data_IF_636564072061
#
_entry.id   IF_636564072061
#
_cell.length_a   1.000
_cell.length_b   1.000
_cell.length_c   1.000
_cell.angle_alpha   90.00
_cell.angle_beta   90.00
_cell.angle_gamma   90.00
#
_symmetry.space_group_name_H-M   'P 1'
#
loop_
_entity.id
_entity.type
_entity.pdbx_description
1 polymer ?
#
# COMPACT_ATOMS: atom_id res chain seq x y z
N UNK A 1 26.41 -4.75 -2.78
CA UNK A 1 24.89 -5.98 -2.36
C UNK A 1 23.72 -4.77 -2.56
N UNK A 2 22.95 -5.06 -2.89
CA UNK A 2 21.39 -4.43 -2.66
C UNK A 2 20.67 -4.79 -1.73
N UNK A 3 20.51 -3.93 -0.83
CA UNK A 3 19.65 -4.87 0.60
C UNK A 3 18.22 -3.98 0.01
N UNK A 4 17.14 -4.89 0.36
CA UNK A 4 15.94 -5.00 -0.19
C UNK A 4 14.96 -3.90 1.18
N UNK A 5 14.37 -3.94 1.18
CA UNK A 5 13.33 -3.79 2.55
C UNK A 5 12.51 -5.17 3.03
N UNK A 6 12.43 -5.52 4.26
CA UNK A 6 12.60 -6.45 4.93
C UNK A 6 11.87 -6.00 6.08
N UNK A 7 11.14 -7.33 6.84
CA UNK A 7 10.62 -6.84 8.36
C UNK A 7 11.41 -6.75 9.34
N UNK A 8 11.16 -5.79 10.13
CA UNK A 8 12.14 -5.24 10.89
C UNK A 8 13.44 -4.17 9.96
N UNK A 9 13.39 -3.71 9.37
CA UNK A 9 13.85 -2.64 8.15
C UNK A 9 13.23 -1.38 8.44
N UNK A 10 13.75 -0.23 7.98
CA UNK A 10 13.39 0.80 7.69
C UNK A 10 12.63 1.09 6.29
N UNK A 11 11.19 1.56 5.85
CA UNK A 11 10.39 1.39 5.14
C UNK A 11 11.40 2.70 3.87
N UNK A 12 11.62 2.64 2.64
CA UNK A 12 12.31 3.18 2.23
C UNK A 12 12.23 4.97 1.72
N UNK A 13 12.52 6.35 2.15
CA UNK A 13 11.86 7.13 2.37
C UNK A 13 11.57 7.77 0.55
N UNK A 14 10.57 8.21 0.65
CA UNK A 14 10.25 9.24 -0.62
C UNK A 14 9.66 9.91 -0.82
N UNK A 15 9.70 11.00 -2.04
CA UNK A 15 9.03 11.99 -2.14
C UNK A 15 8.17 12.16 -3.61
N UNK A 16 6.83 11.96 -3.75
CA UNK A 16 7.06 11.81 -5.08
C UNK A 16 4.89 12.53 -5.00
N UNK A 17 4.93 12.56 -6.55
CA UNK A 17 3.64 13.27 -6.69
C UNK A 17 2.11 12.28 -7.28
N UNK A 18 1.26 12.34 -6.46
CA UNK A 18 0.10 11.73 -6.41
C UNK A 18 -1.18 12.52 -6.68
N UNK A 19 -2.30 11.93 -6.43
CA UNK A 19 -3.35 12.37 -5.83
C UNK A 19 -4.11 11.96 -4.97
N UNK A 20 -4.58 13.17 -4.21
CA UNK A 20 -5.43 13.11 -2.65
C UNK A 20 -6.69 12.36 -3.55
N UNK A 21 -7.38 11.63 -2.36
CA UNK A 21 -8.89 11.66 -1.88
C UNK A 21 -9.81 12.43 -2.34
N UNK A 22 -9.44 13.86 -2.56
CA UNK A 22 -10.29 15.30 -2.54
C UNK A 22 -10.00 15.95 -4.48
N UNK A 23 -8.77 14.11 -5.25
CA UNK A 23 -8.73 14.77 -6.52
C UNK A 23 -7.97 15.74 -6.90
N UNK A 24 -7.24 16.42 -5.69
CA UNK A 24 -6.03 17.00 -6.13
C UNK A 24 -4.68 16.51 -6.06
N UNK A 25 -3.66 17.05 -6.80
CA UNK A 25 -2.68 17.03 -7.53
C UNK A 25 -1.69 17.41 -6.90
N UNK A 26 -0.64 16.71 -5.42
CA UNK A 26 0.33 17.28 -4.79
C UNK A 26 1.50 16.10 -4.37
N UNK A 27 2.30 17.00 -4.20
CA UNK A 27 3.69 16.30 -3.56
C UNK A 27 3.51 15.21 -2.47
N UNK A 28 3.95 14.30 -1.66
CA UNK A 28 3.56 13.38 -0.83
C UNK A 28 5.03 12.57 -0.65
N UNK A 29 5.45 13.20 0.80
CA UNK A 29 6.65 12.88 1.19
C UNK A 29 6.41 11.99 2.22
N UNK A 30 7.41 10.99 2.71
CA UNK A 30 7.49 10.26 3.59
C UNK A 30 7.89 10.60 5.24
N UNK A 31 8.68 11.75 5.02
CA UNK A 31 8.52 12.45 6.58
C UNK A 31 7.64 13.04 7.25
N UNK A 32 6.96 13.43 6.00
CA UNK A 32 5.26 13.97 6.61
C UNK A 32 4.52 13.06 7.31
N UNK A 33 4.57 11.50 7.17
CA UNK A 33 3.74 10.55 7.56
C UNK A 33 3.92 10.18 8.88
N UNK A 34 2.56 10.18 9.96
CA UNK A 34 2.76 10.03 10.75
C UNK A 34 1.76 8.93 11.84
N UNK A 35 2.01 7.73 12.54
CA UNK A 35 1.68 6.75 12.83
C UNK A 35 1.98 5.44 11.90
N UNK A 36 0.77 4.63 12.25
CA UNK A 36 0.67 3.24 11.37
C UNK A 36 0.40 4.04 9.70
N UNK A 37 0.75 3.30 8.74
CA UNK A 37 0.44 3.64 7.62
C UNK A 37 0.82 1.79 6.88
N UNK A 38 -0.17 1.73 5.87
CA UNK A 38 -0.31 0.84 4.64
C UNK A 38 -0.02 1.06 3.41
N UNK A 39 1.10 0.99 3.20
CA UNK A 39 1.67 1.21 1.40
C UNK A 39 1.51 -0.11 0.81
N UNK A 40 0.55 -0.05 -0.30
CA UNK A 40 0.21 -1.10 -1.22
C UNK A 40 0.76 -0.65 -2.66
N UNK A 41 1.14 -1.87 -3.25
CA UNK A 41 1.37 -1.33 -5.06
C UNK A 41 0.35 -2.10 -5.71
N UNK A 42 0.28 -1.88 -7.14
CA UNK A 42 -0.15 -2.28 -7.87
C UNK A 42 -0.11 -2.15 -9.07
N UNK A 43 0.00 -2.82 -10.28
CA UNK A 43 0.59 -2.99 -11.57
C UNK A 43 -0.04 -1.38 -12.39
N UNK A 44 -0.45 -1.34 -12.88
CA UNK A 44 -1.20 -0.55 -14.33
C UNK A 44 -2.37 -0.02 -13.74
N UNK A 45 -2.18 1.30 -13.75
CA UNK A 45 -4.04 2.20 -14.39
C UNK A 45 -4.60 1.71 -15.63
N UNK A 46 -5.87 1.98 -15.08
CA UNK A 46 -7.14 1.72 -16.44
C UNK A 46 -6.78 0.17 -16.65
N UNK A 47 -6.38 -0.61 -15.57
CA UNK A 47 -6.89 -2.26 -15.76
C UNK A 47 -7.59 -3.02 -14.71
N UNK A 48 -8.15 -4.18 -14.79
CA UNK A 48 -9.39 -4.86 -14.57
C UNK A 48 -9.43 -5.47 -12.74
N UNK A 49 -7.74 -6.05 -12.42
CA UNK A 49 -8.45 -6.34 -10.85
C UNK A 49 -7.67 -4.89 -10.55
N UNK A 50 -6.78 -4.56 -10.62
CA UNK A 50 -6.17 -3.02 -9.80
C UNK A 50 -7.67 -2.35 -9.26
N UNK A 51 -8.59 -1.95 -10.07
CA UNK A 51 -9.67 -0.78 -9.30
C UNK A 51 -10.29 -1.61 -8.34
N UNK A 52 -10.33 -3.08 -8.21
CA UNK A 52 -11.12 -3.77 -7.45
C UNK A 52 -10.06 -3.85 -5.91
N UNK A 53 -8.47 -4.00 -5.84
CA UNK A 53 -8.05 -3.96 -4.89
C UNK A 53 -7.92 -2.14 -4.52
N UNK A 54 -7.71 -1.31 -5.12
CA UNK A 54 -7.43 -0.02 -4.44
C UNK A 54 -8.91 0.13 -3.95
N UNK A 55 -10.47 0.46 -4.63
CA UNK A 55 -11.55 0.07 -3.64
C UNK A 55 -11.73 -1.10 -2.34
N UNK A 56 -11.22 -1.66 -2.53
CA UNK A 56 -10.68 -2.38 -1.53
C UNK A 56 -9.93 -1.80 -0.25
N UNK A 57 -9.07 -1.62 -0.63
CA UNK A 57 -8.09 -1.28 0.23
C UNK A 57 -8.59 0.37 1.02
N UNK A 58 -9.44 0.84 0.09
CA UNK A 58 -10.31 1.97 1.21
C UNK A 58 -10.33 1.84 2.85
N UNK A 59 -11.22 0.82 2.57
CA UNK A 59 -11.48 0.19 4.20
C UNK A 59 -10.66 0.52 5.05
N UNK A 60 -9.42 0.53 4.84
CA UNK A 60 -7.69 0.32 5.95
C UNK A 60 -8.60 2.17 6.32
N UNK A 61 -8.80 2.75 5.57
CA UNK A 61 -9.06 4.70 6.50
C UNK A 61 -9.54 4.50 7.36
N UNK A 62 -10.76 3.72 7.55
CA UNK A 62 -11.67 3.50 8.88
C UNK A 62 -11.09 3.02 9.64
N UNK A 63 -9.44 1.97 9.41
CA UNK A 63 -9.02 1.48 10.68
C UNK A 63 -8.22 2.74 11.29
N UNK A 64 -8.24 4.28 11.03
CA UNK A 64 -7.56 5.14 11.47
C UNK A 64 -5.82 4.86 11.39
N UNK A 65 -5.76 4.41 9.88
CA UNK A 65 -4.20 4.06 9.70
C UNK A 65 -3.96 5.09 8.20
N UNK A 66 -2.93 5.46 7.73
CA UNK A 66 -2.52 5.92 6.59
C UNK A 66 -2.26 5.07 5.11
N UNK A 67 -2.86 5.24 4.45
CA UNK A 67 -3.14 4.76 3.08
C UNK A 67 -2.47 4.83 1.83
N UNK A 68 -1.79 4.21 0.98
CA UNK A 68 -1.29 4.88 0.17
C UNK A 68 -0.71 3.83 -0.90
N UNK A 69 -1.68 4.19 -2.13
CA UNK A 69 -1.44 3.19 -2.94
C UNK A 69 -0.77 3.44 -4.31
N UNK A 70 0.17 2.83 -4.44
CA UNK A 70 1.34 3.07 -5.57
C UNK A 70 1.28 2.61 -7.40
N UNK A 71 1.31 3.12 -8.14
CA UNK A 71 2.00 2.44 -9.14
C UNK A 71 2.94 3.37 -10.34
N UNK A 72 3.30 2.87 -11.24
CA UNK A 72 4.39 3.78 -11.81
C UNK A 72 3.57 4.23 -12.95
N UNK A 73 2.38 4.44 -13.06
CA UNK A 73 1.77 5.35 -13.78
C UNK A 73 1.65 6.70 -13.07
N UNK A 74 1.49 7.87 -14.00
CA UNK A 74 2.00 9.23 -13.64
C UNK A 74 0.81 9.49 -13.05
N UNK A 75 0.94 10.97 -11.97
CA UNK A 75 -0.17 11.43 -11.31
C UNK A 75 -1.83 11.89 -12.30
N UNK A 76 -1.13 12.70 -13.07
CA UNK A 76 -2.20 12.63 -14.44
C UNK A 76 -2.93 11.66 -14.88
N UNK A 77 -2.33 10.58 -14.90
CA UNK A 77 -3.28 9.42 -15.28
C UNK A 77 -4.16 8.99 -14.16
N UNK A 78 -3.54 8.75 -13.31
CA UNK A 78 -4.54 8.59 -12.02
C UNK A 78 -5.45 9.24 -11.60
N UNK A 79 -5.43 10.96 -11.76
CA UNK A 79 -6.40 11.30 -11.78
C UNK A 79 -7.62 11.73 -12.86
N UNK A 80 -7.22 11.32 -14.12
CA UNK A 80 -8.18 10.67 -15.24
C UNK A 80 -8.60 9.70 -14.83
N UNK A 81 -8.24 8.36 -14.58
CA UNK A 81 -9.11 7.22 -13.85
C UNK A 81 -9.57 7.50 -12.79
N UNK A 82 -9.38 8.21 -11.73
CA UNK A 82 -10.30 8.13 -10.95
C UNK A 82 -11.98 8.80 -11.59
N UNK A 83 -11.66 9.60 -12.18
CA UNK A 83 -13.08 10.67 -12.67
C UNK A 83 -13.71 9.85 -13.14
N UNK A 84 -13.12 8.96 -14.28
CA UNK A 84 -14.07 7.54 -15.48
C UNK A 84 -13.67 6.25 -14.54
N UNK A 85 -13.40 5.99 -13.81
CA UNK A 85 -13.77 5.02 -13.21
C UNK A 85 -15.06 4.77 -11.84
N UNK A 86 -15.88 4.42 -11.70
CA UNK A 86 -16.47 4.41 -10.93
C UNK A 86 -16.85 3.70 -9.73
N UNK A 87 -15.55 2.49 -9.54
CA UNK A 87 -15.40 1.59 -8.73
C UNK A 87 -14.04 2.48 -7.25
N UNK A 88 -13.29 3.47 -8.01
CA UNK A 88 -12.20 4.42 -7.44
C UNK A 88 -12.66 6.19 -7.37
N UNK A 89 -13.75 6.16 -7.69
CA UNK A 89 -14.12 7.93 -8.20
C UNK A 89 -14.32 8.07 -6.47
N UNK A 90 -14.95 7.32 -5.40
CA UNK A 90 -14.80 8.15 -4.42
C UNK A 90 -13.33 7.39 -3.21
N UNK A 91 -13.10 7.08 -3.76
CA UNK A 91 -11.61 6.30 -2.77
C UNK A 91 -11.39 7.90 -1.82
N UNK A 92 -11.12 7.64 -0.42
CA UNK A 92 -10.47 8.72 0.62
C UNK A 92 -8.85 8.86 0.53
N UNK A 93 -8.29 7.92 -0.10
CA UNK A 93 -6.79 7.81 0.32
C UNK A 93 -6.10 8.10 -1.10
N UNK A 94 -4.78 8.48 -0.99
CA UNK A 94 -4.00 9.02 -1.98
C UNK A 94 -3.32 7.85 -3.11
N UNK A 95 -3.73 8.06 -4.69
CA UNK A 95 -2.58 7.58 -5.36
C UNK A 95 -1.58 7.78 -5.52
N UNK A 96 -0.25 7.10 -5.80
CA UNK A 96 0.87 7.81 -5.92
C UNK A 96 1.41 7.83 -6.88
N UNK A 97 2.38 8.35 -7.81
CA UNK A 97 3.28 8.00 -8.65
C UNK A 97 4.58 7.68 -8.84
N UNK A 98 4.75 6.39 -8.44
CA UNK A 98 6.42 6.02 -8.34
C UNK A 98 7.10 5.84 -10.19
N UNK A 99 6.72 7.10 -10.87
CA UNK A 99 7.32 6.90 -12.49
C UNK A 99 8.88 6.56 -12.29
N UNK A 100 9.27 5.75 -13.30
CA UNK A 100 10.52 4.86 -13.40
C UNK A 100 10.84 4.11 -12.03
N UNK A 101 10.01 3.99 -11.86
CA UNK A 101 9.85 2.23 -10.48
C UNK A 101 10.91 2.48 -9.37
N UNK A 102 11.59 3.78 -9.23
CA UNK A 102 12.63 3.27 -8.49
C UNK A 102 12.26 3.16 -6.56
N UNK A 103 10.99 3.74 -6.05
CA UNK A 103 10.95 2.98 -5.09
C UNK A 103 10.71 1.63 -4.86
N UNK A 104 9.93 1.27 -5.98
CA UNK A 104 9.58 -0.14 -6.46
C UNK A 104 10.96 -0.63 -6.46
N UNK A 105 11.90 -0.56 -7.36
CA UNK A 105 13.28 -1.62 -7.13
C UNK A 105 14.02 -1.21 -5.85
N UNK A 106 13.41 -0.61 -5.28
CA UNK A 106 14.19 0.13 -3.67
C UNK A 106 13.58 -1.17 -2.60
N UNK A 107 12.53 -1.40 -2.89
CA UNK A 107 11.72 -2.51 -2.39
C UNK A 107 11.71 -3.93 -2.89
N UNK A 108 12.01 -4.29 -4.05
CA UNK A 108 12.58 -5.19 -5.27
C UNK A 108 11.76 -6.18 -5.40
N UNK A 109 10.43 -5.37 -5.37
CA UNK A 109 9.19 -5.50 -6.02
C UNK A 109 8.37 -5.17 -7.45
N UNK A 110 10.06 -5.23 -8.47
CA UNK A 110 9.78 -4.83 -9.80
C UNK A 110 9.57 -6.32 -10.84
N UNK A 111 8.75 -6.07 -11.48
CA UNK A 111 8.63 -7.39 -12.55
C UNK A 111 9.37 -6.33 -13.78
N UNK A 112 10.90 -7.31 -13.82
CA UNK A 112 11.47 -6.60 -14.97
C UNK A 112 10.77 -6.74 -16.76
N UNK A 113 10.12 -8.11 -16.51
CA UNK A 113 9.75 -8.44 -17.64
C UNK A 113 8.80 -7.74 -18.13
N UNK A 114 7.89 -7.38 -17.59
CA UNK A 114 6.35 -6.37 -17.88
C UNK A 114 6.88 -4.76 -17.63
N UNK A 115 8.23 -4.50 -16.87
CA UNK A 115 8.19 -3.14 -16.23
C UNK A 115 7.51 -2.62 -15.66
N UNK A 116 6.90 -3.60 -14.45
CA UNK A 116 5.50 -2.47 -13.68
C UNK A 116 6.34 -3.49 -12.38
N UNK A 117 5.19 -2.72 -11.15
CA UNK A 117 5.58 -3.21 -9.85
C UNK A 117 4.59 -4.18 -9.63
N UNK A 118 4.91 -5.44 -8.93
CA UNK A 118 3.94 -6.51 -8.13
C UNK A 118 3.31 -6.24 -7.06
N UNK A 119 1.95 -7.26 -7.20
CA UNK A 119 0.96 -7.17 -6.30
C UNK A 119 1.55 -6.69 -4.40
N UNK A 120 2.13 -5.65 -4.15
CA UNK A 120 2.54 -5.70 -2.73
C UNK A 120 1.89 -4.82 -1.92
N UNK A 121 2.08 -5.84 -0.59
CA UNK A 121 1.68 -4.58 0.76
C UNK A 121 2.82 -4.70 1.65
N UNK A 122 2.77 -3.66 2.10
CA UNK A 122 3.36 -2.98 3.45
C UNK A 122 2.46 -2.75 4.63
N UNK A 123 3.17 -3.46 5.77
CA UNK A 123 2.46 -2.53 6.79
C UNK A 123 3.86 -1.72 7.61
N UNK A 124 3.45 -0.88 7.91
CA UNK A 124 4.59 0.30 8.39
C UNK A 124 4.69 0.70 10.20
N UNK A 125 5.08 0.86 10.77
CA UNK A 125 4.56 0.91 12.42
C UNK A 125 4.70 2.69 12.15
N UNK A 126 4.62 3.21 13.20
CA UNK A 126 5.09 4.63 13.75
C UNK A 126 6.47 5.33 13.80
N UNK A 127 7.51 4.03 14.16
CA UNK A 127 8.86 4.74 13.62
C UNK A 127 9.00 4.31 12.23
N UNK A 128 8.25 3.69 11.27
CA UNK A 128 8.77 4.00 10.27
C UNK A 128 9.41 2.57 9.70
N UNK A 129 9.14 1.63 10.43
CA UNK A 129 9.80 0.29 10.38
C UNK A 129 9.02 -0.93 9.78
N UNK A 130 9.22 -1.66 8.55
CA UNK A 130 8.02 -2.83 8.04
C UNK A 130 7.76 -4.09 9.15
N UNK A 131 6.97 -4.24 9.33
CA UNK A 131 6.26 -4.88 10.52
C UNK A 131 5.63 -6.58 9.29
N UNK A 132 5.15 -6.18 8.08
CA UNK A 132 4.38 -6.72 7.45
C UNK A 132 5.00 -6.95 5.65
N UNK A 133 5.02 -7.84 5.02
CA UNK A 133 5.35 -7.83 3.40
C UNK A 133 4.19 -8.97 3.52
N UNK A 134 3.43 -8.78 2.36
CA UNK A 134 3.01 -9.54 1.43
C UNK A 134 3.33 -9.20 -0.21
N UNK A 135 3.49 -10.49 -1.15
CA UNK A 135 3.55 -10.25 -2.70
C UNK A 135 2.77 -11.00 -3.43
N UNK A 136 2.27 -10.76 -4.37
CA UNK A 136 1.26 -11.75 -5.45
C UNK A 136 1.61 -11.36 -6.53
N UNK A 137 1.64 -12.10 -7.37
CA UNK A 137 1.74 -12.59 -8.67
C UNK A 137 0.69 -11.30 -9.30
N UNK A 138 1.25 -10.82 -10.35
CA UNK A 138 0.11 -9.73 -11.62
C UNK A 138 -1.25 -10.15 -10.97
N UNK A 139 -1.48 -11.55 -11.69
CA UNK A 139 -2.88 -12.08 -12.04
C UNK A 139 -3.39 -12.18 -10.18
N UNK A 140 -3.12 -12.44 -9.45
CA UNK A 140 -4.07 -12.20 -8.04
C UNK A 140 -4.10 -10.89 -6.93
N UNK A 141 -5.18 -10.80 -7.21
CA UNK A 141 -5.91 -9.73 -6.31
C UNK A 141 -5.58 -10.48 -5.19
N UNK A 142 -5.71 -9.70 -4.04
CA UNK A 142 -5.35 -9.60 -2.61
C UNK A 142 -6.53 -9.52 -2.10
N UNK A 143 -6.44 -10.21 -0.25
CA UNK A 143 -7.57 -10.33 0.17
C UNK A 143 -7.21 -8.94 1.24
N UNK A 144 -8.17 -8.16 1.43
CA UNK A 144 -8.00 -7.06 2.30
C UNK A 144 -8.64 -7.24 3.59
N UNK A 145 -9.39 -8.46 3.86
CA UNK A 145 -9.86 -8.57 5.61
C UNK A 145 -8.48 -9.37 5.83
N UNK A 146 -7.34 -9.89 5.28
CA UNK A 146 -6.25 -10.03 6.10
C UNK A 146 -5.21 -9.24 6.02
N UNK A 147 -5.21 -8.48 5.27
CA UNK A 147 -4.81 -7.15 5.64
C UNK A 147 -4.99 -6.55 6.86
N UNK A 148 -6.50 -6.63 7.16
CA UNK A 148 -7.04 -5.63 8.57
C UNK A 148 -6.90 -6.46 9.69
N UNK A 149 -6.61 -7.88 9.41
CA UNK A 149 -6.72 -8.76 10.38
C UNK A 149 -5.48 -8.81 10.72
N UNK A 150 -4.30 -8.39 9.93
CA UNK A 150 -3.06 -8.65 10.39
C UNK A 150 -2.56 -7.29 10.53
N UNK A 151 -2.92 -6.24 10.15
CA UNK A 151 -2.68 -4.83 10.95
C UNK A 151 -3.32 -4.89 12.51
N UNK A 152 -4.26 -5.25 12.71
CA UNK A 152 -4.93 -5.40 14.30
C UNK A 152 -3.81 -5.93 15.05
N UNK A 153 -3.45 -7.19 14.60
CA UNK A 153 -2.59 -8.40 15.44
C UNK A 153 -1.32 -7.75 15.91
N UNK A 154 -0.54 -6.95 14.73
CA UNK A 154 0.59 -5.67 14.85
C UNK A 154 -0.12 -4.68 15.88
N UNK A 155 -0.86 -4.02 15.76
CA UNK A 155 -1.41 -2.82 16.77
C UNK A 155 -1.74 -3.54 17.87
N UNK A 156 -2.06 -4.49 18.32
CA UNK A 156 -2.75 -5.37 19.52
C UNK A 156 -1.01 -5.28 20.75
N UNK A 157 -0.07 -5.57 20.04
CA UNK A 157 1.17 -5.33 21.00
C UNK A 157 1.49 -6.71 22.04
N UNK A 158 0.76 -7.51 21.84
CA UNK A 158 0.69 -8.76 22.91
C UNK A 158 1.34 -10.04 21.63
N UNK A 159 1.30 -11.42 21.91
CA UNK A 159 1.67 -12.32 21.55
C UNK A 159 0.32 -12.91 20.79
N UNK A 160 0.29 -12.51 19.44
CA UNK A 160 -0.88 -13.03 18.86
C UNK A 160 -0.34 -14.97 17.93
N UNK A 161 -1.72 -15.05 18.54
CA UNK A 161 -1.25 -16.98 17.87
C UNK A 161 -1.88 -16.93 16.65
N UNK A 162 -1.42 -18.41 16.18
CA UNK A 162 -2.36 -18.24 14.49
C UNK A 162 -3.54 -18.50 14.10
N UNK A 163 -3.90 -17.56 13.52
CA UNK A 163 -5.29 -17.29 13.00
C UNK A 163 -6.12 -16.23 14.02
N UNK A 164 -5.58 -15.76 14.66
CA UNK A 164 -6.02 -14.71 15.75
C UNK A 164 -6.79 -13.17 14.72
N UNK A 165 -7.63 -13.51 15.96
CA UNK A 165 -8.61 -12.13 15.08
C UNK A 165 -8.81 -11.19 16.66
N UNK A 166 -9.31 -9.97 16.13
CA UNK A 166 -9.31 -8.90 17.17
C UNK A 166 -10.61 -9.89 17.98
N UNK A 167 -9.93 -9.23 19.56
CA UNK A 167 -11.06 -9.92 20.31
C UNK A 167 -10.41 -11.61 21.40
N UNK A 168 -9.74 -11.96 20.31
CA UNK A 168 -9.06 -13.45 20.45
C UNK A 168 -7.73 -12.87 21.51
N UNK A 169 -7.95 -13.97 22.77
CA UNK A 169 -6.71 -13.77 23.77
C UNK A 169 -5.23 -14.04 22.97
N UNK A 170 -4.38 -13.45 23.86
CA UNK A 170 -2.88 -13.35 23.28
C UNK A 170 -2.54 -15.06 23.98
N UNK A 171 -1.71 -15.63 23.36
CA UNK A 171 -1.41 -16.67 23.79
C UNK A 171 -0.27 -16.95 24.63
N UNK A 172 0.34 -16.14 25.19
CA UNK A 172 1.23 -15.82 26.82
C UNK A 172 1.20 -14.33 27.32
#
# INVERSE_FOLDING_TARGET
>A
MQIYASVGTEFPTFTLNGVNGNDEMMSFRSEDIEGWSVFYFYPKDFTFICPTEIAAMDRLVDEGVNVFGFSGDNEFCKLNWKKVNGQIREIRHPLIADTGLNLSHDLGIVDINEGVCLRATFIVDPQFIVQHISVNALDTGRNVDEVIRTLKALQAGGLTGCQWNPGDKFVA
#
